data_IF_987861987795
#
_entry.id   IF_987861987795
#
_cell.length_a   1.000
_cell.length_b   1.000
_cell.length_c   1.000
_cell.angle_alpha   90.00
_cell.angle_beta   90.00
_cell.angle_gamma   90.00
#
_symmetry.space_group_name_H-M   'P 1'
#
loop_
_entity.id
_entity.type
_entity.pdbx_description
1 polymer ?
#
# COMPACT_ATOMS: atom_id res chain seq x y z
N UNK A 1 -50.38 -26.78 0.09
CA UNK A 1 -51.41 -26.17 0.69
C UNK A 1 -50.93 -24.49 0.19
N UNK A 2 -52.03 -23.93 -0.76
CA UNK A 2 -52.16 -22.56 -1.75
C UNK A 2 -52.54 -22.08 -0.41
N UNK A 3 -52.37 -20.47 -0.26
CA UNK A 3 -53.36 -19.57 0.32
C UNK A 3 -52.83 -18.23 -0.44
N UNK A 4 -53.66 -18.20 -1.68
CA UNK A 4 -53.61 -16.64 -2.22
C UNK A 4 -55.12 -16.30 -2.10
N UNK A 5 -55.27 -14.77 -1.13
CA UNK A 5 -56.77 -14.39 -1.29
C UNK A 5 -56.12 -12.68 -1.33
N UNK A 6 -57.17 -12.25 -2.14
CA UNK A 6 -57.06 -10.91 -2.54
C UNK A 6 -58.01 -10.53 -1.86
N UNK A 7 -58.88 -9.47 -1.23
CA UNK A 7 -59.81 -8.79 -1.31
C UNK A 7 -59.32 -7.91 -1.72
N UNK A 8 -60.77 -7.30 -2.83
CA UNK A 8 -60.57 -5.23 -3.31
C UNK A 8 -61.71 -4.67 -2.53
N UNK A 9 -62.68 -3.88 -2.39
CA UNK A 9 -63.43 -3.27 -1.86
C UNK A 9 -63.41 -1.77 -2.50
N UNK A 10 -64.67 -1.52 -3.11
CA UNK A 10 -64.66 0.04 -3.64
C UNK A 10 -65.41 1.16 -2.94
N UNK A 11 -65.27 2.72 -3.32
CA UNK A 11 -66.00 3.19 -3.58
C UNK A 11 -66.08 4.30 -1.97
N UNK A 12 -66.36 5.72 -2.54
CA UNK A 12 -67.42 6.60 -3.71
C UNK A 12 -66.48 7.95 -3.17
N UNK A 13 -66.71 8.45 -4.82
CA UNK A 13 -66.83 9.88 -4.40
C UNK A 13 -67.58 10.76 -4.27
N UNK A 14 -67.46 12.03 -3.63
CA UNK A 14 -68.38 12.97 -3.99
C UNK A 14 -67.34 14.09 -4.40
N UNK A 15 -67.68 15.07 -5.16
CA UNK A 15 -67.43 16.44 -5.48
C UNK A 15 -68.30 17.81 -5.25
N UNK A 16 -67.35 18.48 -4.16
CA UNK A 16 -67.70 19.80 -3.93
C UNK A 16 -67.02 21.09 -4.19
N UNK A 17 -67.14 21.78 -5.13
CA UNK A 17 -66.59 22.67 -5.96
C UNK A 17 -66.46 24.06 -4.76
N UNK A 18 -64.85 24.10 -5.30
CA UNK A 18 -63.91 25.42 -4.20
C UNK A 18 -63.35 26.13 -5.19
N UNK A 19 -63.55 27.60 -5.12
CA UNK A 19 -62.81 28.56 -5.54
C UNK A 19 -61.27 28.00 -6.32
N UNK A 20 -61.02 28.48 -7.81
CA UNK A 20 -59.17 28.34 -8.20
C UNK A 20 -59.32 29.75 -7.13
N UNK A 21 -57.49 29.45 -6.41
CA UNK A 21 -56.73 30.30 -5.85
C UNK A 21 -56.07 31.00 -7.01
N UNK A 22 -55.68 31.65 -6.98
CA UNK A 22 -54.09 32.25 -7.89
C UNK A 22 -53.17 31.34 -7.76
N UNK A 23 -52.55 31.50 -9.26
CA UNK A 23 -51.20 30.48 -9.52
C UNK A 23 -49.97 31.33 -8.95
N UNK A 24 -49.15 30.30 -8.04
CA UNK A 24 -47.99 31.26 -7.57
C UNK A 24 -46.96 30.78 -8.71
N UNK A 25 -46.40 31.68 -9.08
CA UNK A 25 -45.15 31.44 -10.21
C UNK A 25 -44.48 30.19 -10.27
N UNK A 26 -44.07 28.78 -10.50
CA UNK A 26 -43.07 28.23 -9.76
C UNK A 26 -41.51 28.36 -9.60
N UNK A 27 -40.80 28.37 -8.85
CA UNK A 27 -39.21 28.62 -8.85
C UNK A 27 -39.02 27.95 -9.98
N UNK A 28 -37.84 29.02 -10.26
CA UNK A 28 -37.10 28.50 -11.99
C UNK A 28 -35.84 27.07 -11.41
N UNK A 29 -36.16 26.31 -11.95
CA UNK A 29 -35.32 24.82 -11.73
C UNK A 29 -34.06 25.36 -11.78
N UNK A 30 -33.14 25.17 -10.16
CA UNK A 30 -31.78 24.49 -10.23
C UNK A 30 -31.12 23.54 -11.45
N UNK A 31 -30.63 23.90 -12.17
CA UNK A 31 -29.91 23.15 -13.23
C UNK A 31 -29.28 22.00 -11.87
N UNK A 32 -29.99 20.66 -11.93
CA UNK A 32 -29.17 19.38 -10.84
C UNK A 32 -27.83 19.16 -11.97
N UNK A 33 -26.38 18.74 -11.37
CA UNK A 33 -25.76 18.19 -11.86
C UNK A 33 -25.77 17.28 -12.56
N UNK A 34 -25.38 16.67 -13.89
CA UNK A 34 -25.66 15.42 -14.66
C UNK A 34 -25.20 14.34 -13.82
N UNK A 35 -26.21 13.20 -13.82
CA UNK A 35 -25.93 11.98 -12.77
C UNK A 35 -24.48 11.79 -13.45
N UNK A 36 -23.43 10.82 -12.86
CA UNK A 36 -21.96 10.10 -12.78
C UNK A 36 -22.64 8.82 -13.61
N UNK A 37 -22.01 8.67 -14.96
CA UNK A 37 -22.48 7.16 -15.36
C UNK A 37 -21.92 6.05 -14.83
N UNK A 38 -23.54 5.20 -14.82
CA UNK A 38 -23.42 4.40 -14.04
C UNK A 38 -22.25 3.29 -15.11
N UNK A 39 -21.30 2.83 -14.76
CA UNK A 39 -20.56 1.53 -15.67
C UNK A 39 -18.90 1.90 -15.21
N UNK A 40 -18.56 0.34 -15.42
CA UNK A 40 -17.04 0.18 -15.06
C UNK A 40 -16.63 1.74 -15.96
N UNK A 41 -15.00 2.10 -14.65
CA UNK A 41 -14.76 2.91 -14.91
C UNK A 41 -13.61 2.65 -16.67
N UNK A 42 -13.44 3.28 -17.36
CA UNK A 42 -12.61 3.23 -18.44
C UNK A 42 -11.02 3.01 -17.97
N UNK A 43 -10.66 2.12 -18.26
CA UNK A 43 -8.99 2.04 -17.23
C UNK A 43 -8.05 3.30 -17.82
N UNK A 44 -7.25 3.73 -17.04
CA UNK A 44 -6.07 4.39 -17.05
C UNK A 44 -5.07 4.71 -18.50
N UNK A 45 -4.99 5.81 -19.32
CA UNK A 45 -4.10 5.99 -20.22
C UNK A 45 -2.73 5.54 -20.07
N UNK A 46 -1.69 5.54 -20.76
CA UNK A 46 -0.28 5.09 -20.35
C UNK A 46 0.32 6.44 -19.94
N UNK A 47 -0.19 7.68 -20.30
CA UNK A 47 0.23 8.83 -19.89
C UNK A 47 -0.08 8.86 -18.25
N UNK A 48 -1.30 8.94 -17.69
CA UNK A 48 -1.69 8.49 -16.77
C UNK A 48 -1.64 7.57 -15.79
N UNK A 49 -0.93 6.57 -16.06
CA UNK A 49 -0.19 5.73 -15.23
C UNK A 49 1.54 6.18 -15.29
N UNK A 50 2.06 6.82 -16.01
CA UNK A 50 3.49 7.32 -15.56
C UNK A 50 3.13 8.63 -15.00
N UNK A 51 2.08 9.12 -14.66
CA UNK A 51 2.12 10.45 -13.82
C UNK A 51 1.91 9.45 -12.59
N UNK A 52 0.73 8.56 -12.50
CA UNK A 52 0.61 8.03 -10.76
C UNK A 52 2.13 6.94 -10.50
N UNK A 53 2.92 6.85 -11.34
CA UNK A 53 4.01 6.07 -11.35
C UNK A 53 4.78 7.15 -10.48
N UNK A 54 5.07 7.90 -10.80
CA UNK A 54 6.10 9.39 -10.53
C UNK A 54 5.53 9.62 -9.08
N UNK A 55 4.08 10.00 -9.03
CA UNK A 55 3.59 10.38 -7.85
C UNK A 55 3.62 9.38 -6.71
N UNK A 56 3.69 8.37 -7.01
CA UNK A 56 3.80 7.23 -6.11
C UNK A 56 5.51 6.82 -5.81
N UNK A 57 6.70 6.94 -6.69
CA UNK A 57 7.87 7.00 -6.36
C UNK A 57 7.70 8.18 -5.74
N UNK A 58 7.11 9.64 -5.59
CA UNK A 58 7.70 10.66 -4.45
C UNK A 58 7.21 10.48 -3.41
N UNK A 59 6.04 10.09 -3.17
CA UNK A 59 5.87 9.68 -1.95
C UNK A 59 6.40 8.67 -0.79
N UNK A 60 6.78 7.63 -1.94
CA UNK A 60 7.61 6.22 -1.07
C UNK A 60 8.88 6.88 -0.73
N UNK A 61 9.56 8.03 -1.29
CA UNK A 61 11.04 8.91 -0.86
C UNK A 61 10.44 9.44 0.18
N UNK A 62 9.49 10.53 0.26
CA UNK A 62 8.82 11.36 1.37
C UNK A 62 8.62 10.73 2.92
N UNK A 63 7.91 9.33 2.75
CA UNK A 63 7.61 8.16 3.11
C UNK A 63 8.42 7.91 4.09
N UNK A 64 9.62 7.81 3.96
CA UNK A 64 10.68 7.19 4.90
C UNK A 64 10.98 7.82 5.92
N UNK A 65 11.02 6.93 6.68
CA UNK A 65 10.99 7.12 8.41
C UNK A 65 12.01 6.45 9.30
N UNK A 66 11.75 6.49 10.41
CA UNK A 66 12.83 6.61 11.28
C UNK A 66 14.27 7.58 11.11
N UNK A 67 14.96 7.59 12.54
CA UNK A 67 15.99 8.54 12.47
C UNK A 67 16.99 7.56 11.73
N UNK A 68 17.94 7.81 10.96
CA UNK A 68 18.46 8.75 10.06
C UNK A 68 17.16 8.77 8.75
N UNK A 69 16.02 7.92 8.53
CA UNK A 69 15.03 8.07 7.59
C UNK A 69 15.37 7.22 6.95
N UNK A 70 15.65 5.35 7.60
CA UNK A 70 16.10 4.80 6.78
C UNK A 70 15.07 3.43 6.72
N UNK A 71 13.58 3.56 6.83
CA UNK A 71 12.88 2.42 6.62
C UNK A 71 11.61 2.79 6.10
N UNK A 72 10.94 1.87 6.14
CA UNK A 72 9.52 1.76 5.86
C UNK A 72 8.65 1.01 6.32
N UNK A 73 8.36 0.89 7.86
CA UNK A 73 7.77 -0.44 8.52
C UNK A 73 6.51 -0.83 8.00
N UNK A 74 6.40 -2.47 7.90
CA UNK A 74 4.96 -2.52 7.80
C UNK A 74 4.44 -2.65 9.11
N UNK A 75 3.25 -1.75 9.13
CA UNK A 75 2.49 -1.83 10.38
C UNK A 75 1.73 -3.23 10.58
N UNK A 76 0.97 -3.86 9.82
CA UNK A 76 0.12 -5.21 10.36
C UNK A 76 -0.23 -4.77 11.49
N UNK A 77 -0.57 -6.06 11.88
CA UNK A 77 -1.70 -5.65 13.22
C UNK A 77 -1.10 -6.84 14.25
N UNK A 78 0.08 -7.77 14.22
CA UNK A 78 1.00 -7.90 15.45
C UNK A 78 1.95 -7.58 15.42
N UNK A 79 2.34 -7.71 17.25
CA UNK A 79 2.92 -6.24 17.90
C UNK A 79 3.51 -7.17 18.76
N UNK A 80 4.90 -7.28 19.14
CA UNK A 80 5.54 -7.94 20.00
C UNK A 80 6.26 -6.67 20.77
N UNK A 81 5.74 -7.04 22.27
CA UNK A 81 5.51 -6.00 23.26
C UNK A 81 5.40 -4.82 23.07
N UNK A 82 4.05 -4.46 22.43
CA UNK A 82 3.75 -3.53 21.87
C UNK A 82 4.29 -2.83 20.44
N UNK A 83 5.42 -3.36 20.05
CA UNK A 83 6.02 -2.74 19.22
C UNK A 83 6.06 -3.20 17.51
N UNK A 84 6.25 -2.75 16.75
CA UNK A 84 6.23 -3.55 15.34
C UNK A 84 7.41 -4.08 15.12
N UNK A 85 7.26 -5.24 14.93
CA UNK A 85 8.16 -6.79 15.41
C UNK A 85 8.86 -6.34 14.26
N UNK A 86 10.65 -6.70 14.27
CA UNK A 86 11.61 -6.28 13.32
C UNK A 86 11.74 -6.91 11.87
N UNK A 87 11.43 -8.25 11.87
CA UNK A 87 10.79 -8.56 10.62
C UNK A 87 10.08 -7.94 10.04
N UNK A 88 8.98 -7.12 10.29
CA UNK A 88 8.00 -6.06 9.60
C UNK A 88 8.59 -5.14 9.31
N UNK A 89 9.51 -4.08 9.74
CA UNK A 89 10.27 -3.44 9.70
C UNK A 89 11.27 -3.92 8.34
N UNK A 90 12.26 -4.77 8.84
CA UNK A 90 13.05 -5.31 7.41
C UNK A 90 12.14 -5.29 6.37
N UNK A 91 11.06 -6.21 6.29
CA UNK A 91 10.45 -6.84 5.18
C UNK A 91 10.21 -5.91 4.39
N UNK A 92 9.36 -4.24 5.17
CA UNK A 92 8.39 -3.63 4.83
C UNK A 92 9.19 -2.62 4.09
N UNK A 93 10.13 -2.21 5.02
CA UNK A 93 11.42 -1.67 3.87
C UNK A 93 12.23 -2.13 2.44
N UNK A 94 12.40 -3.30 2.85
CA UNK A 94 12.87 -4.38 1.73
C UNK A 94 11.80 -4.42 0.51
N UNK A 95 10.33 -4.37 0.95
CA UNK A 95 9.15 -4.22 -0.09
C UNK A 95 9.30 -3.08 -1.10
N UNK A 96 9.83 -1.89 0.11
CA UNK A 96 9.34 -0.34 -1.14
C UNK A 96 10.94 0.03 -1.53
N UNK A 97 12.31 -0.64 -0.93
CA UNK A 97 13.54 -0.87 -1.94
C UNK A 97 13.32 -1.44 -2.68
N UNK A 98 13.20 -2.74 -3.08
CA UNK A 98 12.95 -3.34 -4.27
C UNK A 98 12.12 -2.61 -5.42
N UNK A 99 10.59 -1.75 -4.69
CA UNK A 99 10.17 -1.25 -5.55
C UNK A 99 10.47 -0.06 -6.48
N UNK A 100 11.45 0.53 -5.28
CA UNK A 100 12.35 1.79 -6.05
C UNK A 100 13.23 1.56 -7.02
N UNK A 101 14.34 0.40 -6.89
CA UNK A 101 15.27 -0.03 -7.40
C UNK A 101 14.47 -0.47 -9.03
N UNK A 102 13.69 -1.02 -9.18
CA UNK A 102 12.92 -1.61 -9.96
C UNK A 102 12.57 -0.66 -11.21
N UNK A 103 11.54 0.31 -10.58
CA UNK A 103 11.24 0.98 -11.60
C UNK A 103 12.11 2.02 -12.44
N UNK A 104 11.88 2.63 -13.73
CA UNK A 104 12.18 3.21 -14.69
C UNK A 104 12.91 4.34 -14.09
N UNK A 105 14.26 5.20 -15.17
CA UNK A 105 14.92 6.43 -14.20
C UNK A 105 15.76 6.11 -12.88
N UNK A 106 16.07 4.89 -12.35
CA UNK A 106 15.94 5.02 -11.07
C UNK A 106 17.65 5.36 -11.14
N UNK A 107 18.94 5.22 -11.93
CA UNK A 107 19.79 5.74 -12.16
C UNK A 107 20.37 6.72 -12.40
N UNK A 108 19.01 8.10 -12.47
CA UNK A 108 19.46 9.28 -12.98
C UNK A 108 18.84 9.83 -11.85
N UNK A 109 18.06 9.37 -10.70
CA UNK A 109 17.06 9.55 -9.43
C UNK A 109 17.87 9.71 -8.21
N UNK A 110 18.75 10.72 -7.64
CA UNK A 110 19.79 11.34 -6.31
C UNK A 110 19.19 10.48 -5.37
N UNK A 111 17.58 11.35 -5.15
CA UNK A 111 17.01 11.15 -3.95
C UNK A 111 16.70 9.87 -3.16
N UNK A 112 15.92 9.39 -4.53
CA UNK A 112 15.42 7.89 -4.46
C UNK A 112 16.60 6.89 -4.56
N UNK A 113 17.93 7.03 -4.87
CA UNK A 113 19.08 5.98 -4.67
C UNK A 113 19.73 6.86 -3.32
N UNK A 114 19.29 7.75 -3.10
CA UNK A 114 20.06 7.87 -1.23
C UNK A 114 19.18 7.12 -0.78
N UNK A 115 17.98 7.14 -0.82
CA UNK A 115 16.42 6.60 0.22
C UNK A 115 16.99 4.87 0.21
N UNK A 116 17.49 4.60 -1.24
CA UNK A 116 17.71 2.89 -0.95
C UNK A 116 18.81 2.46 -0.54
N UNK A 117 19.77 3.13 -0.44
CA UNK A 117 21.30 3.60 0.06
C UNK A 117 21.02 3.08 1.93
N UNK A 118 20.13 4.40 2.45
CA UNK A 118 19.80 4.48 4.20
C UNK A 118 18.99 2.95 4.14
N UNK A 119 18.07 2.73 3.40
CA UNK A 119 17.43 1.41 3.27
C UNK A 119 18.39 -0.21 3.34
N UNK A 120 19.21 0.19 2.41
CA UNK A 120 20.05 -1.08 2.47
C UNK A 120 20.86 -1.08 3.59
N UNK A 121 21.54 -0.25 4.28
CA UNK A 121 21.83 -0.32 5.43
C UNK A 121 20.99 -1.06 6.76
N UNK A 122 19.97 -0.31 6.58
CA UNK A 122 19.05 -0.01 7.50
C UNK A 122 18.85 -2.52 7.73
N UNK A 123 18.83 -2.68 6.55
CA UNK A 123 18.19 -3.98 6.28
C UNK A 123 19.96 -4.70 6.43
N UNK A 124 20.81 -4.59 6.29
CA UNK A 124 22.00 -5.03 6.41
C UNK A 124 22.51 -5.08 7.91
N UNK A 125 22.13 -3.90 8.79
CA UNK A 125 21.92 -3.90 10.26
C UNK A 125 21.49 -4.91 11.15
N UNK A 126 20.20 -5.20 10.36
CA UNK A 126 19.10 -5.88 10.65
C UNK A 126 19.91 -7.22 11.32
N UNK A 127 20.73 -7.95 10.41
CA UNK A 127 21.11 -9.28 10.69
C UNK A 127 22.05 -9.61 11.66
N UNK A 128 22.18 -8.29 12.42
CA UNK A 128 23.14 -8.16 13.80
C UNK A 128 21.81 -8.07 15.08
N UNK A 129 20.86 -8.04 14.59
CA UNK A 129 19.08 -7.58 15.40
C UNK A 129 18.87 -8.66 16.25
N UNK A 130 18.83 -8.81 17.55
CA UNK A 130 18.56 -9.73 18.47
C UNK A 130 17.54 -10.28 18.52
N UNK A 131 16.27 -9.53 18.06
CA UNK A 131 15.32 -9.74 17.63
C UNK A 131 14.53 -10.27 16.25
N UNK A 132 15.94 -10.82 15.35
CA UNK A 132 15.71 -11.88 14.42
C UNK A 132 17.01 -12.68 14.49
N UNK A 133 16.98 -13.36 15.52
CA UNK A 133 17.89 -14.45 15.79
C UNK A 133 16.81 -15.85 15.21
N UNK A 134 17.73 -16.25 14.29
CA UNK A 134 17.01 -17.99 13.59
C UNK A 134 16.65 -18.59 14.61
N UNK A 135 16.85 -18.81 15.45
CA UNK A 135 16.52 -19.63 16.96
C UNK A 135 15.45 -19.41 17.67
N UNK A 136 14.41 -19.77 17.40
CA UNK A 136 12.84 -19.29 18.01
C UNK A 136 11.72 -20.39 18.79
N UNK A 137 12.08 -20.55 19.92
CA UNK A 137 10.89 -21.21 20.12
C UNK A 137 9.58 -20.50 21.17
N UNK A 138 8.96 -19.92 20.04
CA UNK A 138 7.50 -18.92 20.28
C UNK A 138 6.92 -19.78 19.27
N UNK A 139 5.84 -18.66 19.52
CA UNK A 139 4.37 -18.85 18.47
C UNK A 139 4.54 -18.18 17.06
N UNK A 140 3.74 -17.35 16.90
CA UNK A 140 3.64 -16.84 15.77
C UNK A 140 4.77 -15.77 15.44
N UNK A 141 5.88 -16.21 14.19
CA UNK A 141 7.09 -15.72 13.67
C UNK A 141 7.01 -15.36 12.52
N UNK A 142 7.18 -13.96 12.66
CA UNK A 142 7.17 -12.98 11.23
C UNK A 142 8.88 -12.31 10.87
N UNK A 143 9.97 -12.95 11.28
CA UNK A 143 11.08 -12.77 11.15
C UNK A 143 11.56 -13.83 9.89
N UNK A 144 11.17 -14.83 9.70
CA UNK A 144 10.80 -15.48 8.38
C UNK A 144 10.76 -14.68 7.28
N UNK A 145 9.19 -13.85 7.26
CA UNK A 145 9.09 -12.58 6.38
C UNK A 145 10.30 -11.20 6.14
N UNK A 146 10.76 -11.26 7.16
CA UNK A 146 11.80 -10.14 7.39
C UNK A 146 13.13 -10.97 6.66
N UNK A 147 13.31 -12.25 6.82
CA UNK A 147 14.78 -12.86 5.52
C UNK A 147 14.17 -13.47 4.10
N UNK A 148 13.05 -13.58 4.42
CA UNK A 148 12.81 -13.63 2.76
C UNK A 148 12.47 -12.63 1.83
N UNK A 149 12.22 -11.23 2.59
CA UNK A 149 12.19 -10.28 1.70
C UNK A 149 13.30 -9.23 1.64
N UNK A 150 14.07 -9.52 3.15
CA UNK A 150 15.56 -8.92 3.07
C UNK A 150 16.72 -9.35 1.85
N UNK A 151 16.62 -10.43 1.86
CA UNK A 151 16.78 -11.75 0.81
C UNK A 151 16.79 -10.78 -0.40
N UNK A 152 15.51 -11.07 -1.06
CA UNK A 152 14.61 -10.42 -2.09
C UNK A 152 15.39 -9.19 -2.70
N UNK A 153 15.10 -8.13 -1.72
CA UNK A 153 15.88 -6.66 -1.82
C UNK A 153 16.92 -6.58 -2.11
N UNK A 154 17.82 -7.09 -1.59
CA UNK A 154 19.52 -7.33 -1.61
C UNK A 154 19.52 -7.75 -2.90
N UNK A 155 19.22 -9.09 -3.63
CA UNK A 155 18.91 -9.83 -4.82
C UNK A 155 19.07 -8.93 -5.46
N UNK A 156 17.49 -7.99 -5.33
CA UNK A 156 17.37 -6.89 -6.54
C UNK A 156 18.35 -5.47 -6.73
N UNK A 157 19.20 -5.28 -5.73
CA UNK A 157 19.89 -4.78 -5.84
C UNK A 157 21.15 -4.78 -6.62
N UNK A 158 21.71 -6.35 -6.74
CA UNK A 158 22.25 -7.09 -7.52
C UNK A 158 22.04 -7.09 -8.41
N UNK A 159 21.03 -7.32 -8.80
CA UNK A 159 20.51 -7.73 -10.39
C UNK A 159 20.45 -6.44 -11.02
N UNK A 160 20.10 -5.65 -10.41
CA UNK A 160 20.30 -3.74 -11.26
C UNK A 160 21.29 -3.59 -11.32
N UNK A 161 22.36 -4.10 -10.49
CA UNK A 161 23.81 -3.53 -10.28
C UNK A 161 23.55 -2.24 -9.80
N UNK A 162 22.86 -1.98 -8.84
CA UNK A 162 22.51 -1.13 -8.18
C UNK A 162 22.98 -0.65 -6.27
N UNK A 163 23.82 -1.57 -6.01
CA UNK A 163 24.32 -1.88 -4.83
C UNK A 163 24.88 -0.60 -4.61
N UNK A 164 24.33 0.02 -2.99
CA UNK A 164 25.10 1.85 -3.49
C UNK A 164 26.72 1.20 -3.36
N UNK A 165 26.95 2.45 -3.49
CA UNK A 165 28.60 2.56 -3.05
C UNK A 165 29.13 2.04 -1.85
N UNK A 166 30.18 1.33 -1.29
CA UNK A 166 31.26 1.01 -0.40
C UNK A 166 29.89 0.01 0.52
N UNK A 167 28.89 0.10 0.06
CA UNK A 167 28.26 -1.66 0.66
C UNK A 167 28.12 -2.66 0.33
N UNK A 168 29.22 -3.05 -0.69
CA UNK A 168 28.89 -4.28 -1.46
C UNK A 168 29.37 -5.99 -0.69
N UNK A 169 30.16 -5.27 0.54
CA UNK A 169 30.71 -6.32 1.48
C UNK A 169 29.33 -6.72 2.23
N UNK A 170 28.96 -5.68 3.31
CA UNK A 170 27.47 -5.80 4.43
C UNK A 170 26.49 -6.23 3.19
N UNK A 171 26.67 -6.15 1.97
CA UNK A 171 25.25 -6.92 1.13
C UNK A 171 25.49 -8.55 1.15
N UNK A 172 26.43 -8.65 0.63
CA UNK A 172 26.89 -10.14 0.38
C UNK A 172 27.01 -10.52 1.54
N UNK A 173 27.71 -10.28 2.99
CA UNK A 173 27.40 -10.78 4.19
C UNK A 173 26.04 -10.78 4.38
N UNK A 174 25.28 -10.03 4.24
CA UNK A 174 23.75 -9.64 5.17
C UNK A 174 23.10 -10.63 4.49
N UNK A 175 22.88 -10.62 2.50
CA UNK A 175 22.43 -11.74 1.70
C UNK A 175 22.46 -13.50 2.26
N UNK A 176 23.94 -13.68 2.52
CA UNK A 176 24.62 -14.99 2.89
C UNK A 176 23.15 -15.53 4.20
N UNK A 177 23.40 -14.43 5.21
CA UNK A 177 22.96 -14.66 6.24
C UNK A 177 21.44 -14.86 6.81
N UNK A 178 20.82 -14.02 5.56
CA UNK A 178 19.31 -14.02 5.08
C UNK A 178 18.88 -15.63 4.70
N UNK A 179 19.90 -16.44 3.87
CA UNK A 179 19.67 -17.33 3.20
C UNK A 179 19.77 -18.12 4.10
N UNK A 180 21.03 -18.32 5.35
CA UNK A 180 20.88 -19.23 5.84
C UNK A 180 20.27 -19.26 7.27
N UNK A 181 19.65 -17.92 7.64
CA UNK A 181 18.54 -18.03 8.24
C UNK A 181 17.39 -18.47 8.39
N UNK A 182 17.03 -19.00 6.83
CA UNK A 182 15.70 -19.20 6.30
C UNK A 182 15.96 -20.69 6.36
N UNK A 183 16.69 -21.50 6.83
CA UNK A 183 17.18 -22.89 6.13
C UNK A 183 16.76 -23.60 7.90
N UNK A 184 16.75 -22.63 9.24
CA UNK A 184 16.81 -23.08 10.76
C UNK A 184 15.35 -23.26 11.15
#
# INVERSE_FOLDING_TARGET
MIIATTVLTLWIAADVGGTAAPAVPAPAADSAPAPTPFGPASPPTGDEVDAMVREGLAFLVSAQEGEPRSQWPYEGVYRVRGEIPFGYRIGGTSIVGECLVRMPGYGSDAARREAVARACRFVCAGTSEPLMDPVYDAGYDVRGWGYCYGARFLLALRAAKAVPAGQEAEVDRALGWYLDAMQR
#
